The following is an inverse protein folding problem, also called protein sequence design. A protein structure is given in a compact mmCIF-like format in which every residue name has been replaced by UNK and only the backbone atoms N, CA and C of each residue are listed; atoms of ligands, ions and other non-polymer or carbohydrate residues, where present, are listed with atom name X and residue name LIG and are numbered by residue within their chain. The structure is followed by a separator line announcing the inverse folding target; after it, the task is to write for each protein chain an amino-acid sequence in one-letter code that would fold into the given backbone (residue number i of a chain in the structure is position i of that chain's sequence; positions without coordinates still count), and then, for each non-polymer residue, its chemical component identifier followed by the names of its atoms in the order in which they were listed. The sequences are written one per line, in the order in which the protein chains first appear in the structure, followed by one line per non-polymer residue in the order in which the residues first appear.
data_IF_404153961298
#
_entry.id   IF_404153961298
#
_cell.length_a   1.000
_cell.length_b   1.000
_cell.length_c   1.000
_cell.angle_alpha   90.00
_cell.angle_beta   90.00
_cell.angle_gamma   90.00
#
_symmetry.space_group_name_H-M   'P 1'
#
loop_
_entity.id
_entity.type
_entity.pdbx_description
1 polymer ?
#
# COMPACT_ATOMS: atom_id res chain seq x y z
N UNK A 1 -27.43 0.01 13.09
CA UNK A 1 -26.23 -0.25 12.41
C UNK A 1 -25.59 -0.65 13.94
N UNK A 2 -25.19 -2.71 13.41
CA UNK A 2 -24.85 -3.37 14.27
C UNK A 2 -22.66 -3.39 14.24
N UNK A 3 -22.08 -2.17 15.21
CA UNK A 3 -21.08 -2.01 15.25
C UNK A 3 -20.00 -3.22 15.11
N UNK A 4 -19.26 -4.52 13.97
CA UNK A 4 -18.65 -5.86 14.90
C UNK A 4 -17.30 -5.15 15.76
N UNK A 5 -16.48 -5.98 16.71
CA UNK A 5 -15.66 -4.91 17.63
C UNK A 5 -14.21 -5.85 16.78
N UNK A 6 -14.22 -6.92 15.60
CA UNK A 6 -13.11 -7.95 15.62
C UNK A 6 -12.10 -7.52 14.74
N UNK A 7 -11.96 -6.41 14.08
CA UNK A 7 -10.81 -5.56 13.11
C UNK A 7 -9.88 -4.76 13.50
N UNK A 8 -9.74 -5.02 15.07
CA UNK A 8 -8.41 -4.65 15.47
C UNK A 8 -7.15 -5.32 14.70
N UNK A 9 -6.94 -4.86 13.16
CA UNK A 9 -5.06 -5.37 13.27
C UNK A 9 -4.46 -5.15 13.76
N UNK A 10 -3.77 -5.67 14.60
CA UNK A 10 -2.49 -5.40 15.44
C UNK A 10 -1.13 -5.10 14.86
N UNK A 11 -1.33 -3.76 14.30
CA UNK A 11 0.11 -3.19 13.79
C UNK A 11 1.67 -3.73 14.74
N UNK A 12 1.96 -4.78 14.39
CA UNK A 12 3.37 -5.03 14.83
C UNK A 12 4.43 -4.12 13.98
N UNK A 13 4.52 -3.44 15.39
CA UNK A 13 5.68 -2.36 14.94
C UNK A 13 7.22 -3.28 15.40
N UNK A 14 7.75 -3.54 14.27
CA UNK A 14 8.93 -4.46 14.32
C UNK A 14 10.21 -3.47 14.63
N UNK A 15 11.09 -3.77 15.67
CA UNK A 15 12.28 -2.65 16.33
C UNK A 15 12.97 -2.25 15.09
N UNK A 16 13.15 -1.30 14.92
CA UNK A 16 14.01 -0.70 13.98
C UNK A 16 15.14 -0.54 13.46
N UNK A 17 16.08 -1.44 12.93
CA UNK A 17 17.67 -1.27 12.56
C UNK A 17 18.59 -1.46 14.23
N UNK A 18 19.04 -3.08 14.12
CA UNK A 18 20.90 -3.22 14.41
C UNK A 18 20.72 -4.83 14.23
N UNK A 19 21.36 -5.58 13.13
CA UNK A 19 21.46 -6.97 13.00
C UNK A 19 20.43 -7.94 12.88
N UNK A 20 18.63 -7.50 12.94
CA UNK A 20 17.96 -8.86 12.35
C UNK A 20 17.44 -8.42 11.09
N UNK A 21 17.29 -9.34 10.42
CA UNK A 21 17.27 -10.15 8.91
C UNK A 21 15.64 -10.09 9.43
N UNK A 22 14.73 -9.24 7.93
CA UNK A 22 13.43 -9.08 8.00
C UNK A 22 12.71 -10.28 7.01
N UNK A 23 13.05 -11.20 7.50
CA UNK A 23 12.28 -12.44 7.09
C UNK A 23 10.95 -12.64 6.90
N UNK A 24 10.35 -12.39 8.01
CA UNK A 24 8.68 -12.22 8.02
C UNK A 24 8.23 -11.04 7.13
N UNK A 25 8.96 -9.73 7.21
CA UNK A 25 8.68 -8.57 6.36
C UNK A 25 8.35 -9.05 5.31
N UNK A 26 9.59 -9.25 4.31
CA UNK A 26 9.48 -9.78 3.01
C UNK A 26 8.76 -11.01 2.49
N UNK A 27 8.28 -11.57 3.51
CA UNK A 27 7.10 -12.93 3.18
C UNK A 27 5.94 -12.33 3.15
N UNK A 28 5.77 -11.60 4.45
CA UNK A 28 4.20 -10.46 4.46
C UNK A 28 4.28 -9.67 3.00
N UNK A 29 5.46 -8.74 2.50
CA UNK A 29 5.04 -7.95 1.26
C UNK A 29 4.96 -8.91 -0.09
N UNK A 30 5.75 -9.99 -0.39
CA UNK A 30 5.71 -11.52 -1.09
C UNK A 30 4.07 -11.76 -1.13
N UNK A 31 3.75 -11.95 -0.05
CA UNK A 31 1.98 -12.51 -0.11
C UNK A 31 1.34 -11.71 -0.79
N UNK A 32 1.91 -10.14 -0.69
CA UNK A 32 0.49 -9.05 -1.00
C UNK A 32 1.14 -8.74 -2.40
N UNK A 33 1.81 -9.69 -2.94
CA UNK A 33 2.47 -8.99 -4.31
C UNK A 33 3.45 -8.14 -4.78
N UNK A 34 4.04 -7.56 -4.36
CA UNK A 34 5.16 -6.80 -4.32
C UNK A 34 5.91 -7.72 -4.76
N UNK A 35 6.24 -6.87 -5.98
CA UNK A 35 7.77 -6.91 -6.70
C UNK A 35 8.68 -6.84 -6.23
N UNK A 36 9.88 -8.01 -6.01
CA UNK A 36 11.66 -8.33 -5.70
C UNK A 36 12.38 -6.25 -5.05
N UNK A 37 11.94 -5.67 -6.68
CA UNK A 37 12.09 -4.60 -6.58
C UNK A 37 11.53 -3.69 -5.22
N UNK A 38 10.87 -3.60 -5.60
CA UNK A 38 9.36 -2.73 -4.36
C UNK A 38 10.19 -3.11 -3.04
N UNK A 39 9.92 -4.32 -3.00
CA UNK A 39 10.19 -4.94 -1.23
C UNK A 39 11.55 -4.37 -0.80
N UNK A 40 12.69 -4.49 -1.75
CA UNK A 40 14.14 -3.89 -1.17
C UNK A 40 13.63 -2.41 -1.09
N UNK A 41 13.27 -1.35 -1.74
CA UNK A 41 13.05 -0.21 -1.38
C UNK A 41 11.74 0.48 -0.75
N UNK A 42 11.05 0.00 -0.15
CA UNK A 42 10.48 -0.52 0.89
C UNK A 42 11.29 -0.96 2.23
N UNK A 43 12.31 -1.69 2.35
CA UNK A 43 12.73 -2.29 2.97
C UNK A 43 14.17 -1.34 3.67
N UNK A 44 14.24 -0.45 2.38
CA UNK A 44 15.73 0.40 2.67
C UNK A 44 15.49 1.52 3.12
N UNK A 45 13.79 1.69 2.98
CA UNK A 45 12.95 3.15 3.60
C UNK A 45 13.11 2.74 5.05
N UNK A 46 12.67 1.71 5.14
CA UNK A 46 12.11 1.09 6.91
C UNK A 46 13.82 1.12 7.51
N UNK A 47 15.16 1.04 6.29
CA UNK A 47 16.34 1.52 7.58
C UNK A 47 17.38 -0.12 7.34
N UNK A 48 16.21 -0.78 6.93
CA UNK A 48 17.98 -2.07 6.65
C UNK A 48 18.43 -1.87 5.51
N UNK A 49 19.66 -2.68 6.28
CA UNK A 49 21.17 -3.05 5.26
C UNK A 49 20.80 -3.53 3.97
N UNK A 50 21.78 -3.52 3.12
CA UNK A 50 21.52 -4.18 1.38
C UNK A 50 21.91 -5.78 2.03
N UNK A 51 22.55 -5.71 2.69
CA UNK A 51 23.10 -7.36 3.10
C UNK A 51 21.53 -8.11 3.79
N UNK A 52 21.40 -7.21 5.04
CA UNK A 52 19.92 -8.15 5.59
C UNK A 52 19.04 -8.22 4.63
N UNK A 53 18.68 -7.71 3.60
CA UNK A 53 17.68 -7.53 3.03
C UNK A 53 17.70 -8.54 1.60
N UNK A 54 19.18 -8.81 1.13
CA UNK A 54 19.47 -10.05 0.48
C UNK A 54 19.07 -11.47 1.11
N UNK A 55 19.84 -11.35 2.22
CA UNK A 55 19.70 -12.73 3.08
C UNK A 55 18.09 -13.20 3.43
N UNK A 56 16.97 -11.96 3.29
CA UNK A 56 15.79 -12.40 3.94
C UNK A 56 15.07 -12.80 2.60
N UNK A 57 15.53 -12.10 1.57
CA UNK A 57 14.84 -12.35 0.45
C UNK A 57 15.19 -14.18 -0.32
N UNK A 58 16.47 -14.59 0.14
CA UNK A 58 17.01 -15.66 -0.17
C UNK A 58 16.43 -16.75 0.44
N UNK A 59 16.32 -16.27 2.06
CA UNK A 59 15.58 -17.67 3.22
C UNK A 59 14.13 -17.52 2.38
N UNK A 60 13.36 -16.92 2.36
CA UNK A 60 12.09 -16.66 1.62
C UNK A 60 11.81 -17.25 0.38
N UNK A 61 12.23 -17.26 -0.38
CA UNK A 61 12.40 -18.01 -1.43
C UNK A 61 13.16 -19.54 -1.14
N UNK A 62 14.23 -19.35 -0.23
CA UNK A 62 14.09 -21.41 -0.05
C UNK A 62 13.12 -21.49 0.58
N UNK A 63 12.93 -21.10 1.59
CA UNK A 63 11.35 -22.07 1.95
C UNK A 63 10.10 -22.03 1.54
N UNK A 64 10.08 -21.16 0.68
CA UNK A 64 8.76 -21.63 -0.44
C UNK A 64 9.29 -22.19 -1.62
N UNK A 65 10.25 -22.70 -1.60
CA UNK A 65 10.37 -23.96 -2.53
C UNK A 65 10.43 -25.22 -1.74
N UNK A 66 11.00 -25.15 -0.84
CA UNK A 66 10.73 -26.43 0.48
C UNK A 66 9.34 -26.52 0.98
N UNK A 67 8.58 -26.21 1.01
CA UNK A 67 6.84 -25.57 1.26
C UNK A 67 6.37 -26.67 0.05
N UNK A 68 6.51 -26.00 -1.08
CA UNK A 68 6.52 -26.77 -2.69
C UNK A 68 6.46 -27.95 -2.72
N UNK A 69 7.85 -28.12 -2.33
CA UNK A 69 8.57 -29.63 -2.92
C UNK A 69 7.19 -30.71 -1.62
N UNK A 70 6.96 -30.10 -0.14
CA UNK A 70 6.77 -30.65 0.39
C UNK A 70 5.19 -31.06 0.18
N UNK A 71 4.38 -29.88 -0.50
CA UNK A 71 3.12 -29.67 -1.24
C UNK A 71 3.14 -31.11 -2.37
N UNK A 72 4.10 -31.01 -3.18
CA UNK A 72 4.32 -31.89 -4.57
C UNK A 72 4.69 -33.07 -4.00
N UNK A 73 4.84 -33.71 -2.46
CA UNK A 73 4.72 -35.47 -2.18
C UNK A 73 3.44 -35.86 -1.92
N UNK A 74 2.31 -35.20 -1.69
CA UNK A 74 0.94 -35.87 -1.70
C UNK A 74 0.05 -36.05 -3.19
N UNK A 75 0.56 -35.63 -3.76
CA UNK A 75 0.07 -36.02 -5.01
C UNK A 75 0.99 -36.53 -6.34
N UNK A 76 1.61 -38.03 -6.27
CA UNK A 76 2.10 -38.68 -7.19
C UNK A 76 2.09 -40.11 -7.55
N UNK A 77 1.39 -40.36 -8.59
CA UNK A 77 0.75 -41.78 -8.42
C UNK A 77 2.51 -42.34 -8.55
N UNK A 78 2.54 -43.82 -7.81
CA UNK A 78 3.45 -44.49 -7.51
C UNK A 78 4.42 -45.41 -8.82
N UNK A 79 5.54 -45.07 -9.14
CA UNK A 79 6.40 -45.61 -10.20
C UNK A 79 6.05 -46.72 -10.10
N UNK A 80 6.01 -47.55 -10.58
CA UNK A 80 5.71 -49.37 -10.59
C UNK A 80 5.28 -49.97 -11.99
N UNK A 81 4.63 -48.83 -13.20
CA UNK A 81 4.40 -49.69 -13.90
C UNK A 81 5.31 -48.93 -15.53
N UNK A 82 6.46 -49.61 -15.32
CA UNK A 82 7.69 -49.32 -16.42
C UNK A 82 7.63 -50.79 -16.74
N UNK A 83 6.72 -51.46 -17.23
CA UNK A 83 6.91 -53.14 -17.61
C UNK A 83 7.42 -53.03 -19.21
N UNK A 84 9.16 -53.55 -19.26
CA UNK A 84 10.12 -53.85 -20.19
C UNK A 84 9.34 -54.35 -21.81
N UNK A 85 8.91 -53.59 -22.68
CA UNK A 85 8.49 -54.31 -23.92
C UNK A 85 9.32 -54.77 -24.81
N UNK A 86 8.66 -56.46 -24.83
CA UNK A 86 8.97 -57.24 -25.74
C UNK A 86 9.77 -57.48 -26.66
N UNK A 87 10.68 -58.28 -27.03
CA UNK A 87 11.63 -58.16 -28.09
C UNK A 87 10.30 -58.17 -29.44
N UNK A 88 11.51 -57.08 -30.34
CA UNK A 88 10.32 -57.06 -31.54
C UNK A 88 10.87 -58.10 -32.41
N UNK A 89 10.42 -58.49 -33.34
CA UNK A 89 11.28 -59.62 -34.15
C UNK A 89 11.18 -58.65 -35.31
N UNK A 90 12.38 -59.02 -36.55
CA UNK A 90 12.86 -58.97 -37.24
C UNK A 90 11.88 -58.18 -38.25
N UNK A 91 11.57 -57.34 -38.98
CA UNK A 91 10.40 -57.18 -40.14
C UNK A 91 11.68 -57.12 -41.02
N UNK A 92 11.37 -57.61 -42.20
CA UNK A 92 12.15 -57.85 -42.98
C UNK A 92 11.60 -56.71 -44.24
N UNK A 93 11.86 -55.96 -44.58
CA UNK A 93 11.67 -54.70 -45.40
C UNK A 93 12.02 -54.62 -46.78
N UNK A 94 11.51 -54.86 -47.73
CA UNK A 94 11.75 -55.49 -48.88
C UNK A 94 12.11 -54.13 -49.42
N UNK A 95 13.08 -54.01 -50.18
CA UNK A 95 13.86 -52.72 -51.02
C UNK A 95 12.73 -52.37 -52.15
N UNK A 96 11.74 -51.62 -52.09
CA UNK A 96 10.68 -50.42 -53.04
C UNK A 96 11.60 -49.34 -53.51
N UNK A 97 12.15 -49.14 -54.36
CA UNK A 97 12.86 -47.99 -55.21
C UNK A 97 11.81 -47.40 -55.74
N UNK A 98 11.36 -45.88 -54.44
CA UNK A 98 10.93 -45.10 -55.06
C UNK A 98 11.28 -43.90 -56.36
N UNK A 99 10.40 -44.12 -57.20
CA UNK A 99 10.37 -43.56 -58.34
C UNK A 99 10.63 -41.40 -57.65
N UNK A 100 11.98 -41.47 -58.71
CA UNK A 100 11.84 -39.53 -58.70
C UNK A 100 11.28 -38.56 -58.99
N UNK A 101 10.40 -38.19 -58.46
CA UNK A 101 9.30 -37.88 -59.07
C UNK A 101 8.73 -37.04 -57.67
N UNK A 102 9.13 -36.86 -56.36
CA UNK A 102 8.61 -36.24 -54.93
C UNK A 102 10.07 -34.82 -54.99
N UNK A 103 10.70 -34.16 -56.02
CA UNK A 103 11.34 -33.18 -55.47
C UNK A 103 9.64 -31.95 -54.90
N UNK A 104 9.89 -31.80 -53.35
CA UNK A 104 8.48 -31.49 -52.71
C UNK A 104 10.02 -30.08 -53.14
N UNK A 105 9.19 -28.57 -53.34
CA UNK A 105 9.47 -27.62 -54.09
C UNK A 105 10.41 -27.37 -52.20
N UNK A 106 11.40 -26.55 -52.90
CA UNK A 106 12.62 -26.16 -51.77
C UNK A 106 12.45 -24.73 -51.53
N UNK A 107 11.38 -24.88 -50.33
CA UNK A 107 11.36 -23.72 -49.65
C UNK A 107 12.72 -23.10 -49.48
N UNK A 108 12.92 -21.96 -50.33
CA UNK A 108 14.15 -21.32 -50.02
C UNK A 108 14.74 -20.30 -48.56
N UNK A 109 15.78 -21.14 -48.11
CA UNK A 109 16.49 -20.76 -47.03
C UNK A 109 15.63 -18.96 -45.91
N UNK A 110 15.34 -18.36 -47.63
CA UNK A 110 14.90 -17.33 -47.45
C UNK A 110 13.57 -17.15 -46.80
N UNK A 111 12.73 -17.69 -47.96
CA UNK A 111 11.63 -17.43 -47.58
C UNK A 111 10.76 -17.76 -46.26
N UNK A 112 12.01 -18.85 -45.45
CA UNK A 112 11.49 -19.48 -43.63
C UNK A 112 12.18 -18.10 -42.99
N UNK A 113 13.22 -17.87 -43.34
CA UNK A 113 13.82 -16.55 -42.67
C UNK A 113 12.66 -15.16 -42.47
N UNK A 114 12.14 -15.51 -43.25
CA UNK A 114 11.16 -13.75 -44.05
C UNK A 114 9.72 -14.29 -42.95
N UNK A 115 9.12 -15.61 -42.69
CA UNK A 115 8.17 -15.89 -42.17
C UNK A 115 8.38 -16.60 -40.87
N UNK A 116 9.63 -16.45 -40.25
CA UNK A 116 9.97 -16.35 -38.46
C UNK A 116 10.44 -14.94 -38.46
N UNK A 117 10.65 -13.77 -39.25
CA UNK A 117 10.69 -12.47 -39.01
C UNK A 117 9.25 -11.94 -39.01
N UNK A 118 8.00 -12.21 -40.00
CA UNK A 118 7.05 -11.52 -40.16
C UNK A 118 6.39 -12.46 -38.55
N UNK A 119 6.18 -13.65 -37.94
CA UNK A 119 5.79 -13.64 -36.88
C UNK A 119 6.28 -13.29 -35.76
N UNK A 120 7.94 -12.52 -35.39
CA UNK A 120 8.67 -12.00 -35.03
C UNK A 120 7.53 -10.37 -34.68
N UNK A 121 8.37 -10.16 -35.68
CA UNK A 121 7.35 -8.48 -35.74
C UNK A 121 5.78 -8.54 -35.78
N UNK A 122 4.99 -9.66 -35.63
CA UNK A 122 3.89 -9.56 -35.55
C UNK A 122 3.85 -9.51 -34.06
N UNK A 123 4.53 -10.42 -32.98
CA UNK A 123 4.32 -10.50 -31.41
C UNK A 123 4.94 -9.39 -31.12
N UNK A 124 6.10 -8.46 -31.42
CA UNK A 124 6.25 -7.45 -31.49
C UNK A 124 5.28 -6.12 -31.50
N UNK A 125 4.78 -6.29 -32.90
CA UNK A 125 3.49 -5.07 -32.60
C UNK A 125 2.23 -5.30 -31.56
N UNK A 126 2.16 -6.29 -31.46
CA UNK A 126 1.14 -6.70 -30.68
C UNK A 126 1.19 -6.22 -29.26
N UNK A 127 2.55 -6.31 -28.67
CA UNK A 127 3.28 -5.91 -27.55
C UNK A 127 2.95 -4.75 -27.69
N UNK A 128 3.84 -3.45 -28.67
CA UNK A 128 3.46 -2.26 -28.71
C UNK A 128 2.15 -1.87 -28.52
N UNK A 129 1.37 -2.38 -29.22
CA UNK A 129 -0.13 -1.79 -29.11
C UNK A 129 -0.77 -2.14 -27.88
N UNK A 130 -0.37 -3.41 -26.60
CA UNK A 130 -0.52 -3.53 -25.70
C UNK A 130 0.19 -2.41 -24.59
N UNK A 131 1.31 -2.15 -24.92
CA UNK A 131 2.33 -0.96 -24.00
C UNK A 131 1.49 0.20 -24.26
N UNK A 132 0.76 0.50 -25.59
CA UNK A 132 0.35 2.53 -25.49
C UNK A 132 -1.22 2.16 -24.91
N UNK A 133 -1.51 1.28 -25.49
CA UNK A 133 -3.15 0.99 -24.80
C UNK A 133 -2.87 1.18 -22.79
N UNK A 134 -1.92 0.07 -22.42
CA UNK A 134 -1.33 0.59 -20.86
C UNK A 134 -1.08 2.48 -20.26
N UNK A 135 -0.22 3.00 -21.63
CA UNK A 135 -0.12 4.00 -21.48
C UNK A 135 -1.10 4.97 -21.45
N UNK A 136 -1.90 5.15 -22.13
CA UNK A 136 -2.84 5.87 -22.27
C UNK A 136 -3.88 5.21 -21.41
N UNK A 137 -3.94 4.31 -20.56
CA UNK A 137 -5.11 4.59 -19.30
C UNK A 137 -4.07 4.91 -18.28
N UNK A 138 -2.72 4.39 -17.78
CA UNK A 138 -2.34 5.18 -17.33
C UNK A 138 -2.24 6.95 -17.07
N UNK A 139 -2.21 7.49 -18.58
CA UNK A 139 -2.69 8.89 -18.58
C UNK A 139 -3.84 9.60 -18.66
N UNK A 140 -4.41 8.70 -18.31
CA UNK A 140 -5.81 8.81 -18.17
C UNK A 140 -6.13 8.87 -16.44
N UNK A 141 -5.58 7.84 -15.58
CA UNK A 141 -5.31 7.86 -14.59
C UNK A 141 -4.55 9.35 -13.72
N UNK A 142 -3.35 9.44 -14.38
CA UNK A 142 -2.71 10.62 -13.87
C UNK A 142 -3.58 11.95 -14.02
N UNK A 143 -4.58 12.22 -14.91
CA UNK A 143 -5.00 13.17 -15.43
C UNK A 143 -6.38 13.33 -14.03
N UNK A 144 -7.14 12.47 -13.91
CA UNK A 144 -8.31 11.63 -13.16
C UNK A 144 -7.61 12.89 -11.72
N UNK A 145 -6.50 11.80 -11.12
CA UNK A 145 -5.36 12.42 -9.91
C UNK A 145 -5.02 13.42 -9.68
N UNK A 146 -4.87 14.14 -11.04
CA UNK A 146 -4.70 15.90 -11.08
C UNK A 146 -5.76 16.56 -10.41
N UNK A 147 -7.00 15.84 -11.28
CA UNK A 147 -8.23 16.46 -11.03
C UNK A 147 -8.87 16.68 -9.76
N UNK A 148 -8.75 15.15 -9.12
CA UNK A 148 -9.34 15.06 -7.66
C UNK A 148 -8.29 16.02 -6.81
N UNK A 149 -6.77 15.87 -7.12
CA UNK A 149 -5.74 16.66 -6.13
C UNK A 149 -6.36 18.48 -5.97
N UNK A 150 -6.30 19.25 -7.17
CA UNK A 150 -7.16 20.28 -7.30
C UNK A 150 -8.00 20.51 -6.21
N UNK A 151 -9.41 19.83 -6.76
CA UNK A 151 -10.43 19.23 -5.69
C UNK A 151 -10.16 19.27 -4.43
N UNK A 152 -9.06 18.69 -4.23
CA UNK A 152 -9.14 18.35 -1.92
C UNK A 152 -8.50 19.66 -1.71
N UNK A 153 -7.32 20.36 -2.88
CA UNK A 153 -6.63 21.94 -2.76
C UNK A 153 -7.49 23.24 -2.52
N UNK A 154 -8.47 22.74 -3.01
CA UNK A 154 -9.67 23.82 -3.27
C UNK A 154 -10.55 24.00 -1.51
N UNK A 155 -11.05 22.47 -1.61
CA UNK A 155 -11.84 22.12 -0.42
C UNK A 155 -10.72 22.27 0.56
N UNK A 156 -9.45 22.57 0.61
CA UNK A 156 -8.55 22.51 2.23
C UNK A 156 -8.82 23.96 2.23
N UNK A 157 -8.58 24.78 1.07
CA UNK A 157 -8.47 26.33 1.19
C UNK A 157 -9.72 26.42 1.88
N UNK A 158 -10.67 26.28 1.46
CA UNK A 158 -12.19 26.18 2.03
C UNK A 158 -12.02 26.59 3.45
N UNK A 159 -11.98 25.08 3.70
CA UNK A 159 -11.91 24.64 5.38
C UNK A 159 -11.29 25.59 6.12
N UNK A 160 -9.63 26.23 5.25
CA UNK A 160 -8.74 26.98 6.16
C UNK A 160 -9.36 28.82 6.33
N UNK A 161 -10.17 28.85 5.33
CA UNK A 161 -11.05 30.02 5.31
C UNK A 161 -11.91 29.87 6.34
N UNK A 162 -12.44 29.20 6.64
CA UNK A 162 -13.72 28.90 7.65
C UNK A 162 -13.15 28.84 9.26
N UNK A 163 -12.04 28.06 9.18
CA UNK A 163 -10.99 28.55 10.11
C UNK A 163 -10.68 29.65 10.82
N UNK A 164 -10.36 30.28 9.64
CA UNK A 164 -9.78 31.97 10.00
C UNK A 164 -10.99 32.81 10.75
N UNK A 165 -11.57 32.76 9.64
CA UNK A 165 -13.22 33.53 10.06
C UNK A 165 -13.68 33.22 11.48
N UNK A 166 -13.38 31.44 12.12
CA UNK A 166 -14.22 31.12 13.13
C UNK A 166 -13.31 31.83 14.34
N UNK A 167 -11.85 31.74 14.12
CA UNK A 167 -10.88 32.41 14.84
C UNK A 167 -11.02 33.67 14.95
N UNK A 168 -11.44 34.80 14.11
CA UNK A 168 -11.44 36.29 13.95
C UNK A 168 -13.03 35.88 14.97
N UNK A 169 -13.71 35.14 14.99
CA UNK A 169 -14.90 35.32 15.75
C UNK A 169 -14.81 34.92 17.11
N UNK A 170 -14.04 34.09 17.05
CA UNK A 170 -13.79 34.11 18.98
C UNK A 170 -12.68 35.11 19.28
N UNK A 171 -11.95 35.01 18.69
CA UNK A 171 -11.27 37.11 19.11
C UNK A 171 -11.71 38.06 19.40
N UNK A 172 -12.87 38.45 18.48
CA UNK A 172 -14.17 39.15 18.75
C UNK A 172 -14.84 38.96 20.20
N UNK A 173 -15.51 37.46 20.47
CA UNK A 173 -15.83 36.99 21.53
C UNK A 173 -15.48 37.37 22.96
N UNK A 174 -13.98 36.85 22.78
CA UNK A 174 -12.85 37.13 23.68
C UNK A 174 -12.93 39.02 24.13
N UNK A 175 -12.75 39.94 23.39
CA UNK A 175 -13.11 41.17 23.60
C UNK A 175 -13.69 41.49 24.42
N UNK A 176 -14.95 41.03 23.40
CA UNK A 176 -16.30 41.54 24.32
C UNK A 176 -16.42 40.93 25.76
N UNK A 177 -16.01 39.38 25.95
CA UNK A 177 -16.15 38.71 26.84
C UNK A 177 -14.73 39.80 27.83
N UNK A 178 -13.51 39.93 27.61
CA UNK A 178 -12.91 41.05 28.48
C UNK A 178 -13.21 42.11 28.76
N UNK A 179 -14.21 43.13 28.07
CA UNK A 179 -14.55 44.45 28.44
C UNK A 179 -15.88 43.95 30.13
N UNK A 180 -16.70 43.26 29.23
CA UNK A 180 -17.87 42.43 30.22
C UNK A 180 -16.75 42.17 31.40
N UNK A 181 -15.79 41.87 32.00
CA UNK A 181 -15.53 41.37 32.55
C UNK A 181 -14.44 42.58 33.27
N UNK A 182 -13.85 43.50 32.65
CA UNK A 182 -13.39 44.64 33.00
C UNK A 182 -14.14 45.67 33.93
N UNK A 183 -15.82 45.77 33.12
CA UNK A 183 -16.93 46.49 33.70
C UNK A 183 -17.23 46.17 35.22
N UNK A 184 -17.43 44.80 34.94
CA UNK A 184 -17.63 43.79 36.59
C UNK A 184 -16.73 44.11 37.55
N UNK A 185 -15.41 43.97 37.54
CA UNK A 185 -14.62 44.30 38.35
C UNK A 185 -13.98 45.51 38.82
N UNK A 186 -14.68 46.85 37.63
CA UNK A 186 -15.37 48.13 38.17
C UNK A 186 -16.22 48.29 39.48
N UNK A 187 -17.18 47.66 38.97
CA UNK A 187 -18.69 47.55 39.29
C UNK A 187 -17.93 47.07 41.02
N UNK A 188 -17.24 45.57 40.91
CA UNK A 188 -17.03 45.25 42.36
C UNK A 188 -15.87 46.02 42.80
N UNK A 189 -15.45 46.86 42.71
CA UNK A 189 -14.28 47.85 43.02
C UNK A 189 -14.69 48.88 43.53
N UNK A 190 -16.28 49.42 43.01
CA UNK A 190 -16.91 50.45 43.53
C UNK A 190 -17.92 50.00 44.83
N UNK A 191 -18.38 48.39 44.90
CA UNK A 191 -19.07 48.00 45.49
C UNK A 191 -18.78 47.57 46.86
N UNK A 192 -17.65 47.14 46.75
CA UNK A 192 -16.39 46.49 48.05
C UNK A 192 -16.36 47.20 48.99
N UNK A 193 -16.55 49.17 49.12
CA UNK A 193 -16.31 49.79 50.14
C UNK A 193 -17.72 49.81 51.30
N UNK A 194 -18.71 49.94 50.10
CA UNK A 194 -19.90 49.57 50.52
C UNK A 194 -20.35 48.41 51.33
N UNK A 195 -20.01 47.25 50.75
CA UNK A 195 -20.20 46.03 51.46
C UNK A 195 -19.55 45.88 52.85
N UNK A 196 -18.22 46.43 52.64
CA UNK A 196 -17.24 46.25 54.03
C UNK A 196 -18.27 47.34 54.94
N UNK A 197 -18.70 48.42 55.28
CA UNK A 197 -19.47 49.44 55.60
C UNK A 197 -20.10 48.52 56.62
N UNK A 198 -21.65 48.27 55.32
CA UNK A 198 -22.41 47.29 56.11
C UNK A 198 -22.44 46.23 57.09
N UNK A 199 -21.22 45.23 56.45
CA UNK A 199 -20.84 44.37 57.31
C UNK A 199 -20.32 44.75 58.52
N UNK A 200 -19.48 45.99 58.45
CA UNK A 200 -19.45 46.42 59.70
C UNK A 200 -20.28 47.21 61.13
N UNK A 201 -21.54 47.52 60.37
CA UNK A 201 -22.37 48.14 60.66
C UNK A 201 -23.46 47.06 61.15
N UNK A 202 -23.50 45.94 60.79
CA UNK A 202 -24.15 44.85 61.02
C UNK A 202 -23.34 44.49 62.28
N UNK A 203 -22.03 44.17 62.45
CA UNK A 203 -21.06 43.48 63.43
C UNK A 203 -21.34 44.00 64.75
N UNK A 204 -21.41 45.78 64.39
CA UNK A 204 -21.81 46.97 65.53
C UNK A 204 -22.83 46.27 66.25
N UNK A 205 -23.85 46.36 65.74
CA UNK A 205 -25.36 45.95 66.04
C UNK A 205 -25.26 45.22 66.54
N UNK A 206 -24.90 43.46 66.10
CA UNK A 206 -25.15 42.58 66.76
C UNK A 206 -24.21 42.63 68.39
N UNK A 207 -23.17 43.26 68.18
CA UNK A 207 -22.33 43.35 69.35
C UNK A 207 -22.89 44.21 70.62
N UNK A 208 -23.78 45.27 70.37
CA UNK A 208 -24.73 46.21 71.03
C UNK A 208 -25.82 45.35 71.43
N UNK A 209 -26.81 44.38 70.91
CA UNK A 209 -27.59 43.63 70.92
C UNK A 209 -27.12 42.33 72.08
N UNK A 210 -25.49 41.92 72.02
CA UNK A 210 -25.23 40.92 72.98
C UNK A 210 -24.70 42.04 74.60
N UNK A 211 -24.61 43.07 74.71
CA UNK A 211 -24.56 43.46 75.55
C UNK A 211 -25.32 44.04 76.47
#
# INVERSE_FOLDING_TARGET
MIELPFLKKKEVKYPLGRGFIPIDRVREMSSKGFSEPEIVDTLRKEGFSPDEIDKALTHVLKSAVEEKIEKAKSELPTLDEISPPKPIEEVVVPETTLPPEYAAPAYTAEEYIDYVINERMKEINEKIESVVSRFNEVEKRVEKMSEQFNEIIKMRSEEQKQILTKIDLLNETINEANIKTATLEKAFKETLPALIESVRALSDLVQRLKA
#
